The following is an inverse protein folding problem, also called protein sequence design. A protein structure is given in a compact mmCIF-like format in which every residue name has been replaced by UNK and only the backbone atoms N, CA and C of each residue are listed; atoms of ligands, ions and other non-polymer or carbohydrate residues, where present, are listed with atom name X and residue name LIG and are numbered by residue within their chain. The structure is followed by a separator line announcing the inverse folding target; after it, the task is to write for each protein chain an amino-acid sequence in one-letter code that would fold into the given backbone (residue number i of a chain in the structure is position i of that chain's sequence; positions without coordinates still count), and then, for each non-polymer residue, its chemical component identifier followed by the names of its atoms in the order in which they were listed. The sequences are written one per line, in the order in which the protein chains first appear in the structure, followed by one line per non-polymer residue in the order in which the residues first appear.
data_IF_581019066816
#
_entry.id   IF_581019066816
#
_cell.length_a   1.000
_cell.length_b   1.000
_cell.length_c   1.000
_cell.angle_alpha   90.00
_cell.angle_beta   90.00
_cell.angle_gamma   90.00
#
_symmetry.space_group_name_H-M   'P 1'
#
loop_
_entity.id
_entity.type
_entity.pdbx_description
1 polymer ?
#
# COMPACT_ATOMS: atom_id res chain seq x y z
N UNK A 1 26.35 -7.31 19.60
CA UNK A 1 25.09 -7.48 19.00
C UNK A 1 24.68 -5.80 18.67
N UNK A 2 24.43 -5.09 19.39
CA UNK A 2 24.38 -3.58 19.16
C UNK A 2 25.53 -2.52 18.24
N UNK A 3 26.52 -3.28 18.58
CA UNK A 3 28.30 -2.88 18.33
C UNK A 3 28.33 -3.45 16.71
N UNK A 4 28.00 -4.69 17.11
CA UNK A 4 28.37 -5.76 15.90
C UNK A 4 27.86 -4.73 14.60
N UNK A 5 26.09 -4.38 15.07
CA UNK A 5 25.17 -3.92 13.79
C UNK A 5 25.95 -2.73 13.23
N UNK A 6 26.42 -1.31 14.45
CA UNK A 6 26.60 -0.58 14.50
C UNK A 6 28.16 -0.15 13.29
N UNK A 7 28.85 -1.55 13.89
CA UNK A 7 30.11 -1.36 12.86
C UNK A 7 29.93 -2.20 11.20
N UNK A 8 29.31 -2.53 11.18
CA UNK A 8 28.52 -2.90 9.82
C UNK A 8 27.77 -2.04 9.09
N UNK A 9 26.97 -0.99 9.98
CA UNK A 9 26.38 -0.05 9.15
C UNK A 9 27.71 0.71 8.76
N UNK A 10 28.14 0.93 9.54
CA UNK A 10 29.48 2.32 9.31
C UNK A 10 30.44 1.65 8.59
N UNK A 11 30.64 0.59 8.10
CA UNK A 11 31.69 0.12 7.11
C UNK A 11 30.64 -0.12 6.16
N UNK A 12 29.64 0.43 5.94
CA UNK A 12 29.14 0.65 4.32
C UNK A 12 28.40 1.90 4.11
N UNK A 13 28.99 2.61 4.78
CA UNK A 13 28.23 4.25 4.92
C UNK A 13 27.16 4.88 5.57
N UNK A 14 26.95 4.06 6.46
CA UNK A 14 25.67 4.01 7.35
C UNK A 14 25.97 4.69 8.58
N UNK A 15 25.08 5.73 9.11
CA UNK A 15 25.09 6.75 10.17
C UNK A 15 24.69 6.22 11.36
N UNK A 16 24.15 4.69 11.94
CA UNK A 16 23.54 4.73 12.88
C UNK A 16 24.84 3.60 13.78
N UNK A 17 25.11 4.54 14.92
CA UNK A 17 26.11 4.04 16.07
C UNK A 17 25.00 3.23 17.23
N UNK A 18 25.78 3.04 18.28
CA UNK A 18 25.37 2.33 19.25
C UNK A 18 24.32 3.09 20.20
N UNK A 19 24.83 4.18 20.65
CA UNK A 19 23.96 5.32 20.88
C UNK A 19 22.91 5.13 20.66
N UNK A 20 22.30 4.88 19.05
CA UNK A 20 20.92 4.95 19.11
C UNK A 20 20.33 3.78 19.48
N UNK A 21 20.97 2.78 19.39
CA UNK A 21 20.44 1.85 19.95
C UNK A 21 19.73 1.57 21.51
N UNK A 22 21.18 2.10 22.30
CA UNK A 22 20.91 2.33 23.78
C UNK A 22 19.70 3.21 24.10
N UNK A 23 19.38 4.42 23.33
CA UNK A 23 18.65 5.62 23.57
C UNK A 23 17.24 5.25 23.26
N UNK A 24 16.94 4.64 22.06
CA UNK A 24 15.54 3.81 21.41
C UNK A 24 14.57 3.48 22.30
N UNK A 25 13.53 4.02 22.56
CA UNK A 25 12.59 3.41 23.12
C UNK A 25 11.06 3.49 22.17
N UNK A 26 10.46 2.35 22.66
CA UNK A 26 9.25 2.77 21.76
C UNK A 26 8.22 2.99 22.52
N UNK A 27 7.44 3.82 21.50
CA UNK A 27 6.34 4.74 22.01
C UNK A 27 4.83 3.94 21.86
N UNK A 28 4.29 3.64 23.84
CA UNK A 28 3.47 2.83 23.96
C UNK A 28 2.46 3.57 24.11
N UNK A 29 1.12 3.77 22.32
CA UNK A 29 0.05 4.57 22.23
C UNK A 29 -1.41 4.22 23.31
N UNK A 30 -1.83 4.59 24.10
CA UNK A 30 -3.10 4.40 24.90
C UNK A 30 -4.49 4.02 24.12
N UNK A 31 -5.14 3.33 24.39
CA UNK A 31 -5.91 3.21 23.69
C UNK A 31 -7.16 3.86 23.25
N UNK A 32 -7.01 4.91 23.91
CA UNK A 32 -7.64 6.47 24.06
C UNK A 32 -7.16 7.81 22.55
N UNK A 33 -5.82 6.59 21.97
CA UNK A 33 -5.08 7.48 20.69
C UNK A 33 -5.30 6.51 19.48
N UNK A 34 -5.77 5.04 19.97
CA UNK A 34 -6.17 4.20 18.73
C UNK A 34 -7.52 4.78 16.89
N UNK A 35 -7.06 4.70 16.48
CA UNK A 35 -8.18 5.35 15.60
C UNK A 35 -8.81 4.29 14.98
N UNK A 36 -10.07 3.92 15.27
CA UNK A 36 -11.09 3.13 14.63
C UNK A 36 -12.00 3.54 13.66
N UNK A 37 -12.81 2.67 12.72
CA UNK A 37 -13.78 2.83 11.44
C UNK A 37 -14.35 1.52 11.81
N UNK A 38 -15.72 1.96 11.89
CA UNK A 38 -16.51 1.21 11.70
C UNK A 38 -16.67 0.93 10.86
N UNK A 39 -17.12 -0.59 9.98
CA UNK A 39 -17.57 -0.89 8.59
C UNK A 39 -19.07 -1.52 8.79
N UNK A 40 -19.47 -1.88 7.26
CA UNK A 40 -20.62 -2.72 7.40
C UNK A 40 -21.04 -3.73 8.19
N UNK A 41 -21.92 -4.66 8.77
CA UNK A 41 -22.09 -5.92 8.59
C UNK A 41 -20.68 -5.95 10.46
N UNK A 42 -21.11 -4.79 10.94
CA UNK A 42 -20.65 -4.63 12.63
C UNK A 42 -19.15 -5.03 12.82
N UNK A 43 -18.07 -4.82 11.91
CA UNK A 43 -16.69 -5.25 12.09
C UNK A 43 -16.59 -3.76 12.01
N UNK A 44 -15.03 -3.73 12.44
CA UNK A 44 -14.29 -2.40 13.42
C UNK A 44 -12.87 -2.86 12.89
N UNK A 45 -12.13 -1.94 11.91
CA UNK A 45 -10.64 -1.83 11.76
C UNK A 45 -10.29 -0.34 12.95
N UNK A 46 -9.58 -0.90 13.96
CA UNK A 46 -8.43 -0.01 14.60
C UNK A 46 -6.88 -0.15 13.99
N UNK A 47 -6.20 0.93 14.37
CA UNK A 47 -4.55 0.80 14.20
C UNK A 47 -4.43 2.20 15.22
N UNK A 48 -2.95 2.50 15.12
CA UNK A 48 -2.53 3.42 15.72
C UNK A 48 -2.66 4.79 14.90
N UNK A 49 -2.57 6.06 15.83
CA UNK A 49 -2.04 7.56 15.35
C UNK A 49 -1.39 7.33 13.90
N UNK A 50 -1.36 8.82 13.90
CA UNK A 50 -0.21 9.55 12.68
C UNK A 50 0.93 9.43 13.47
N UNK A 51 2.31 9.38 13.52
CA UNK A 51 2.66 8.85 11.83
C UNK A 51 2.55 7.81 11.12
N UNK A 52 1.62 6.55 11.58
CA UNK A 52 0.89 5.61 11.18
C UNK A 52 0.24 6.07 10.17
N UNK A 53 0.72 4.69 8.73
CA UNK A 53 -0.58 5.17 7.87
C UNK A 53 -1.60 4.40 7.96
N UNK A 54 -2.09 4.05 9.36
CA UNK A 54 -3.75 3.55 9.44
C UNK A 54 -4.58 4.15 9.17
N UNK A 55 -4.63 5.88 9.51
CA UNK A 55 -5.78 6.31 9.17
C UNK A 55 -6.09 6.75 7.39
N UNK A 56 -4.92 6.37 7.06
CA UNK A 56 -4.89 6.16 5.55
C UNK A 56 -5.70 4.57 4.99
N UNK A 57 -5.19 4.01 5.56
CA UNK A 57 -5.58 2.64 5.15
C UNK A 57 -7.04 2.29 5.39
N UNK A 58 -7.45 2.80 6.94
CA UNK A 58 -8.84 3.05 7.27
C UNK A 58 -9.75 3.66 6.51
N UNK A 59 -9.48 4.99 5.93
CA UNK A 59 -10.08 6.09 4.59
C UNK A 59 -10.80 4.91 3.22
N UNK A 60 -9.33 4.02 3.08
CA UNK A 60 -9.49 3.69 1.86
C UNK A 60 -10.77 2.81 1.90
N UNK A 61 -10.93 1.78 2.92
CA UNK A 61 -11.49 0.35 3.06
C UNK A 61 -13.07 1.41 4.02
N UNK A 62 -12.96 2.09 4.15
CA UNK A 62 -14.33 2.87 4.43
C UNK A 62 -14.94 3.65 3.47
N UNK A 63 -14.34 3.35 1.90
CA UNK A 63 -15.29 4.26 0.95
C UNK A 63 -15.88 3.14 0.61
N UNK A 64 -14.46 1.95 0.46
CA UNK A 64 -14.41 0.82 -0.50
C UNK A 64 -16.00 -0.29 0.38
N UNK A 65 -16.56 -0.38 1.44
CA UNK A 65 -17.06 -1.00 1.93
C UNK A 65 -18.44 -0.35 1.49
N UNK A 66 -18.34 0.92 1.15
CA UNK A 66 -19.89 1.39 0.64
C UNK A 66 -20.01 0.67 -0.40
N UNK A 67 -18.91 -0.17 -1.36
CA UNK A 67 -19.22 -0.83 -2.30
C UNK A 67 -19.74 -1.92 -2.23
N UNK A 68 -20.44 -3.10 -3.14
CA UNK A 68 -20.42 -4.60 -3.09
C UNK A 68 -19.60 -4.97 -4.46
N UNK A 69 -18.93 -6.11 -4.32
CA UNK A 69 -17.97 -6.65 -5.66
C UNK A 69 -18.29 -7.62 -5.42
N UNK A 70 -18.78 -8.65 -6.32
CA UNK A 70 -18.86 -10.10 -6.71
C UNK A 70 -17.21 -10.91 -7.22
N UNK A 71 -16.15 -9.35 -8.17
CA UNK A 71 -14.84 -9.92 -8.63
C UNK A 71 -15.39 -11.29 -9.42
N UNK A 72 -16.50 -11.62 -9.92
CA UNK A 72 -16.73 -12.71 -10.70
C UNK A 72 -16.70 -12.57 -12.51
N UNK A 73 -16.66 -11.23 -12.75
CA UNK A 73 -16.05 -10.86 -14.05
C UNK A 73 -14.74 -9.44 -14.16
N UNK A 74 -14.40 -9.67 -15.80
CA UNK A 74 -13.50 -8.66 -15.79
C UNK A 74 -13.91 -6.95 -15.13
N UNK A 75 -14.88 -6.92 -15.99
CA UNK A 75 -15.79 -5.79 -15.65
C UNK A 75 -15.82 -5.21 -13.99
N UNK A 76 -16.29 -6.62 -13.26
CA UNK A 76 -16.32 -6.32 -11.71
C UNK A 76 -14.82 -5.83 -10.91
N UNK A 77 -13.74 -6.59 -11.84
CA UNK A 77 -12.88 -6.53 -11.68
C UNK A 77 -12.26 -5.33 -11.83
N UNK A 78 -12.81 -4.42 -12.69
CA UNK A 78 -12.33 -3.29 -13.48
C UNK A 78 -13.05 -2.11 -12.19
N UNK A 79 -14.32 -2.51 -12.03
CA UNK A 79 -14.90 -1.72 -10.76
C UNK A 79 -14.29 -1.36 -9.59
N UNK A 80 -13.86 -2.45 -9.51
CA UNK A 80 -13.12 -2.82 -8.35
C UNK A 80 -11.64 -1.74 -7.63
N UNK A 81 -10.95 -2.33 -9.14
CA UNK A 81 -9.86 -1.39 -8.87
C UNK A 81 -10.03 0.29 -9.35
N UNK A 82 -10.56 0.41 -10.20
CA UNK A 82 -11.87 2.23 -10.66
C UNK A 82 -11.48 2.61 -8.64
N UNK A 83 -12.41 1.81 -8.14
CA UNK A 83 -12.70 2.28 -6.59
C UNK A 83 -11.58 2.36 -5.57
N UNK A 84 -11.00 1.64 -6.26
CA UNK A 84 -9.80 1.40 -4.93
C UNK A 84 -8.69 2.33 -5.32
N UNK A 85 -8.34 2.67 -6.85
CA UNK A 85 -7.49 3.56 -6.92
C UNK A 85 -8.40 5.07 -6.62
N UNK A 86 -8.96 5.26 -7.04
CA UNK A 86 -10.03 6.50 -6.38
C UNK A 86 -9.91 6.77 -4.96
N UNK A 87 -10.34 5.79 -3.98
CA UNK A 87 -10.40 6.13 -2.70
C UNK A 87 -8.92 6.14 -2.18
N UNK A 88 -8.07 5.45 -3.09
CA UNK A 88 -6.45 5.73 -2.77
C UNK A 88 -6.13 7.52 -2.73
N UNK A 89 -6.44 8.03 -3.86
CA UNK A 89 -5.92 9.41 -3.99
C UNK A 89 -6.79 9.97 -2.97
N UNK A 90 -7.89 9.75 -2.91
CA UNK A 90 -8.81 10.50 -1.60
C UNK A 90 -7.63 10.38 -0.48
N UNK A 91 -7.73 9.27 0.02
CA UNK A 91 -6.71 8.90 0.97
C UNK A 91 -5.58 9.35 1.36
N UNK A 92 -4.95 9.39 0.19
CA UNK A 92 -3.50 10.28 -0.17
C UNK A 92 -3.16 11.49 0.44
N UNK A 93 -4.32 12.14 0.48
CA UNK A 93 -4.91 13.60 1.00
C UNK A 93 -5.02 13.82 2.25
N UNK A 94 -5.27 12.41 3.12
CA UNK A 94 -4.68 12.75 4.54
C UNK A 94 -3.33 12.59 4.92
N UNK A 95 -3.51 13.99 5.80
CA UNK A 95 -2.17 14.37 6.46
C UNK A 95 -2.26 14.22 7.90
N UNK A 96 -1.31 14.88 8.85
CA UNK A 96 -1.83 14.87 10.24
C UNK A 96 -3.15 15.61 10.76
N UNK A 97 -3.68 16.55 9.69
CA UNK A 97 -4.48 17.34 10.06
C UNK A 97 -5.89 16.88 8.92
N UNK A 98 -7.50 17.22 8.92
CA UNK A 98 -8.23 17.10 8.12
C UNK A 98 -8.50 18.50 7.67
N UNK A 99 -8.60 18.67 6.02
CA UNK A 99 -8.37 20.05 5.43
C UNK A 99 -9.67 20.39 5.05
N UNK A 100 -9.96 21.65 4.21
CA UNK A 100 -11.37 21.79 3.94
C UNK A 100 -11.68 21.16 2.25
N UNK A 101 -12.73 21.24 1.64
CA UNK A 101 -13.32 20.79 0.88
C UNK A 101 -12.26 20.81 -0.51
N UNK A 102 -11.55 22.50 -0.55
CA UNK A 102 -11.13 22.52 -1.82
C UNK A 102 -9.58 21.80 -1.72
N UNK A 103 -9.23 21.80 -0.73
CA UNK A 103 -7.94 20.96 -0.41
C UNK A 103 -8.16 19.36 -1.28
N UNK A 104 -9.67 18.68 -1.11
CA UNK A 104 -9.92 17.48 -2.01
C UNK A 104 -9.91 17.38 -3.29
N UNK A 105 -9.18 18.95 -4.27
CA UNK A 105 -9.55 18.84 -5.57
C UNK A 105 -10.69 18.98 -6.39
N UNK A 106 -11.14 20.02 -5.62
CA UNK A 106 -12.37 20.81 -6.51
C UNK A 106 -12.04 21.50 -7.80
N UNK A 107 -12.53 20.80 -8.96
CA UNK A 107 -12.00 20.30 -10.30
C UNK A 107 -10.91 19.90 -10.62
N UNK A 108 -10.54 18.55 -11.26
CA UNK A 108 -10.31 17.34 -11.59
C UNK A 108 -8.27 18.14 -12.01
N UNK A 109 -7.68 18.56 -11.03
CA UNK A 109 -6.54 18.29 -11.83
C UNK A 109 -5.84 16.83 -11.22
N UNK A 110 -4.89 16.34 -11.85
CA UNK A 110 -4.20 15.53 -11.56
C UNK A 110 -2.47 15.70 -10.84
N UNK A 111 -2.94 14.77 -9.76
CA UNK A 111 -2.10 14.83 -8.69
C UNK A 111 -0.70 14.02 -8.93
N UNK A 112 0.76 14.46 -8.31
CA UNK A 112 1.91 14.07 -8.74
C UNK A 112 2.26 12.44 -8.74
N UNK A 113 3.18 11.93 -9.00
CA UNK A 113 3.91 10.64 -9.48
C UNK A 113 4.11 10.03 -8.37
N UNK A 114 3.44 8.80 -8.34
CA UNK A 114 3.20 7.71 -7.00
C UNK A 114 3.66 6.47 -7.42
N UNK A 115 4.44 5.85 -6.73
CA UNK A 115 5.06 4.02 -6.96
C UNK A 115 4.30 2.77 -6.63
N UNK A 116 4.13 2.08 -7.66
CA UNK A 116 3.13 1.12 -7.46
C UNK A 116 3.68 0.38 -8.14
N UNK A 117 3.87 -1.28 -8.05
CA UNK A 117 3.48 -2.02 -9.46
C UNK A 117 2.71 -3.16 -9.30
N UNK A 118 1.89 -3.09 -10.35
CA UNK A 118 0.80 -4.41 -10.84
C UNK A 118 0.95 -4.63 -12.06
N UNK A 119 1.41 -5.98 -12.70
CA UNK A 119 0.75 -6.32 -13.78
C UNK A 119 -0.14 -6.38 -13.93
N UNK A 120 -1.30 -5.33 -14.42
CA UNK A 120 -2.32 -5.10 -14.86
C UNK A 120 -2.36 -5.23 -16.71
N UNK A 121 -3.06 -6.45 -17.08
CA UNK A 121 -3.71 -6.54 -18.23
C UNK A 121 -3.89 -5.83 -19.32
N UNK A 122 -3.60 -5.48 -20.41
CA UNK A 122 -3.73 -4.31 -21.23
C UNK A 122 -5.41 -4.27 -21.30
N UNK A 123 -6.28 -4.90 -21.30
CA UNK A 123 -7.65 -4.94 -20.91
C UNK A 123 -8.06 -3.72 -19.96
N UNK A 124 -7.44 -3.79 -18.94
CA UNK A 124 -7.75 -3.29 -17.91
C UNK A 124 -6.72 -1.95 -17.76
N UNK A 125 -5.83 -1.86 -18.06
CA UNK A 125 -5.09 -0.36 -19.01
C UNK A 125 -6.42 0.33 -19.66
N UNK A 126 -6.76 -0.55 -20.74
CA UNK A 126 -7.68 0.41 -21.62
C UNK A 126 -9.25 0.57 -21.35
N UNK A 127 -9.66 0.14 -19.77
CA UNK A 127 -10.77 0.28 -19.12
C UNK A 127 -10.43 1.03 -18.12
N UNK A 128 -9.52 1.55 -17.32
CA UNK A 128 -9.48 2.65 -16.86
C UNK A 128 -8.78 3.69 -17.54
N UNK A 129 -7.92 3.84 -18.64
CA UNK A 129 -7.97 4.67 -19.21
C UNK A 129 -9.45 5.43 -20.03
N UNK A 130 -10.65 4.67 -20.30
CA UNK A 130 -11.78 4.98 -20.45
C UNK A 130 -12.49 5.55 -19.52
N UNK A 131 -11.74 5.71 -18.07
CA UNK A 131 -12.59 6.16 -16.74
C UNK A 131 -11.91 7.70 -17.05
N UNK A 132 -10.82 7.86 -17.65
CA UNK A 132 -10.14 9.34 -17.07
C UNK A 132 -8.64 9.23 -16.50
N UNK A 133 -8.35 7.73 -16.43
CA UNK A 133 -7.25 7.44 -15.81
C UNK A 133 -6.11 7.67 -16.79
N UNK A 134 -4.65 8.37 -16.48
CA UNK A 134 -3.81 8.21 -17.24
C UNK A 134 -2.75 7.29 -16.50
N UNK A 135 -2.53 6.30 -17.32
CA UNK A 135 -0.99 5.58 -16.61
C UNK A 135 -0.08 5.60 -17.29
N UNK A 136 1.25 5.75 -16.42
CA UNK A 136 2.46 5.90 -17.19
C UNK A 136 3.46 4.48 -16.58
N UNK A 137 3.89 4.22 -17.60
CA UNK A 137 5.00 2.89 -17.41
C UNK A 137 6.32 3.56 -16.66
N UNK A 138 6.68 3.42 -15.64
CA UNK A 138 8.04 3.65 -15.43
C UNK A 138 9.25 2.16 -15.08
N UNK A 139 10.19 2.68 -15.40
CA UNK A 139 10.57 1.21 -14.87
C UNK A 139 11.91 1.94 -13.79
N UNK A 140 11.13 0.92 -12.84
CA UNK A 140 10.98 1.08 -11.26
C UNK A 140 11.62 -0.73 -10.79
N UNK A 141 12.75 -0.68 -9.55
CA UNK A 141 11.77 -2.13 -8.65
C UNK A 141 10.84 -1.94 -8.48
N UNK A 142 10.27 -3.36 -8.66
CA UNK A 142 8.98 -3.65 -8.20
C UNK A 142 9.57 -4.51 -7.20
N UNK A 143 8.42 -4.96 -6.08
CA UNK A 143 8.72 -6.01 -5.14
C UNK A 143 8.72 -6.90 -5.75
N UNK A 144 7.63 -7.49 -6.62
CA UNK A 144 8.02 -8.37 -7.34
C UNK A 144 9.09 -8.74 -8.52
N UNK A 145 10.18 -9.44 -7.66
CA UNK A 145 11.43 -9.80 -8.69
C UNK A 145 11.40 -10.85 -9.70
N UNK A 146 10.80 -11.82 -9.67
CA UNK A 146 10.80 -12.83 -10.57
C UNK A 146 9.40 -13.41 -10.45
N UNK A 147 8.23 -13.99 -11.30
CA UNK A 147 7.38 -14.25 -11.55
C UNK A 147 7.49 -16.05 -12.29
N UNK A 148 7.13 -16.81 -11.83
CA UNK A 148 7.51 -18.32 -12.08
C UNK A 148 5.87 -18.86 -12.80
N UNK A 149 5.50 -19.73 -13.95
CA UNK A 149 4.21 -20.05 -14.49
C UNK A 149 4.77 -21.78 -13.61
N UNK A 150 3.58 -22.14 -12.94
CA UNK A 150 3.85 -24.06 -12.96
C UNK A 150 3.34 -24.66 -13.64
N UNK A 151 3.80 -25.91 -13.70
CA UNK A 151 3.06 -26.81 -14.67
C UNK A 151 1.60 -27.08 -14.47
N UNK A 152 1.02 -26.91 -13.65
CA UNK A 152 -0.06 -26.82 -13.59
C UNK A 152 -1.42 -25.52 -13.61
N UNK A 153 -0.26 -24.46 -14.70
CA UNK A 153 -0.46 -23.35 -14.61
C UNK A 153 -0.25 -22.00 -13.70
N UNK A 154 -0.50 -22.43 -12.38
CA UNK A 154 -0.76 -21.21 -11.54
C UNK A 154 0.74 -19.99 -11.80
N UNK A 155 0.54 -19.19 -11.76
CA UNK A 155 1.35 -17.81 -11.41
C UNK A 155 1.86 -17.99 -10.08
N UNK A 156 3.41 -18.00 -9.33
CA UNK A 156 3.80 -17.59 -8.62
C UNK A 156 4.48 -16.40 -8.46
N UNK A 157 4.75 -15.13 -8.13
CA UNK A 157 5.12 -13.66 -7.71
C UNK A 157 6.38 -13.53 -6.60
N UNK A 158 7.50 -13.71 -6.25
CA UNK A 158 8.00 -13.97 -5.39
C UNK A 158 8.55 -12.10 -5.13
N UNK A 159 8.92 -11.65 -3.97
CA UNK A 159 9.19 -10.11 -3.27
C UNK A 159 10.88 -10.24 -3.16
N UNK A 160 11.57 -10.59 -3.12
CA UNK A 160 12.69 -11.40 -3.21
C UNK A 160 13.79 -12.40 -3.52
N UNK A 161 13.92 -12.66 -4.98
CA UNK A 161 14.35 -14.31 -5.26
C UNK A 161 15.70 -14.55 -4.42
N UNK A 162 16.47 -13.88 -3.34
CA UNK A 162 16.93 -14.37 -2.46
C UNK A 162 16.81 -15.25 -1.12
N UNK A 163 15.32 -14.77 -0.88
CA UNK A 163 14.57 -15.85 0.19
C UNK A 163 15.01 -17.32 -0.75
N UNK A 164 15.35 -18.04 -0.06
CA UNK A 164 15.75 -19.91 -0.46
C UNK A 164 14.21 -20.30 -0.34
N UNK A 165 13.91 -21.61 -0.07
CA UNK A 165 13.03 -22.00 -0.74
C UNK A 165 11.90 -22.20 0.51
N UNK A 166 12.26 -22.16 1.27
CA UNK A 166 11.89 -21.82 2.73
C UNK A 166 10.71 -20.39 2.65
N UNK A 167 10.59 -19.51 1.94
CA UNK A 167 10.21 -18.61 1.82
C UNK A 167 8.81 -18.89 0.92
N UNK A 168 8.94 -19.60 0.08
CA UNK A 168 7.87 -20.25 -1.07
C UNK A 168 6.85 -20.85 -0.68
N UNK A 169 5.70 -21.30 -0.92
CA UNK A 169 5.02 -19.99 -1.91
C UNK A 169 4.70 -18.74 -0.84
N UNK A 170 4.47 -17.48 -0.71
CA UNK A 170 4.00 -16.66 -0.17
C UNK A 170 2.98 -15.98 -1.51
N UNK A 171 1.41 -16.39 -1.33
CA UNK A 171 0.66 -16.14 -2.38
C UNK A 171 0.47 -16.40 -4.13
N UNK A 172 -0.08 -16.40 -4.87
CA UNK A 172 -1.60 -16.30 -4.94
C UNK A 172 -1.90 -17.40 -5.80
#
# INVERSE_FOLDING_TARGET
MAREIAREFERYGGILTEADFSEYRSIVVPHSRVVYTNLKKGRVICGPPPPSGSAVAQAILNILDGYEYNMKSFSDTAWFHHHFIESSKFASKITEETHPDEYYGGSLEALAVDHGTSHISVAYLTELASRGHVLKKVQNLTVVTAAEKAADGQLYANSDFRKGEESSPAGY
#
